data_IF_000922356384
#
_entry.id   IF_000922356384
#
_cell.length_a   1.000
_cell.length_b   1.000
_cell.length_c   1.000
_cell.angle_alpha   90.00
_cell.angle_beta   90.00
_cell.angle_gamma   90.00
#
_symmetry.space_group_name_H-M   'P 1'
#
loop_
_entity.id
_entity.type
_entity.pdbx_description
1 polymer ?
#
# COMPACT_ATOMS: atom_id res chain seq x y z
N UNK A 1 2.10 13.95 22.37
CA UNK A 1 3.05 13.09 22.09
C UNK A 1 2.60 11.94 22.39
N UNK A 2 2.32 11.77 20.88
CA UNK A 2 1.27 9.86 20.78
C UNK A 2 2.26 9.07 20.73
N UNK A 3 3.22 8.08 21.84
CA UNK A 3 3.93 7.45 21.71
C UNK A 3 3.60 6.19 21.34
N UNK A 4 3.99 5.52 20.87
CA UNK A 4 4.09 3.76 20.11
C UNK A 4 5.10 3.52 21.16
N UNK A 5 4.77 2.65 22.25
CA UNK A 5 5.35 2.35 23.29
C UNK A 5 4.85 0.54 23.54
N UNK A 6 6.08 -0.18 23.81
CA UNK A 6 5.33 -1.39 24.43
C UNK A 6 5.03 -2.61 23.57
N UNK A 7 3.97 -3.15 23.30
CA UNK A 7 3.64 -4.03 22.70
C UNK A 7 3.63 -3.50 20.97
N UNK A 8 3.04 -2.36 21.14
CA UNK A 8 2.62 -2.10 19.16
C UNK A 8 4.25 -1.51 18.97
N UNK A 9 5.02 -1.21 19.72
CA UNK A 9 6.84 -1.80 19.06
C UNK A 9 6.91 -3.07 18.98
N UNK A 10 6.60 -3.53 19.43
CA UNK A 10 7.52 -5.18 19.08
C UNK A 10 6.54 -5.27 18.65
N UNK A 11 5.44 -5.72 17.93
CA UNK A 11 4.49 -6.06 16.84
C UNK A 11 5.24 -5.49 15.61
N UNK A 12 5.67 -3.72 15.42
CA UNK A 12 6.61 -3.51 14.33
C UNK A 12 7.56 -3.96 13.87
N UNK A 13 8.26 -4.14 15.19
CA UNK A 13 9.80 -4.46 14.52
C UNK A 13 9.37 -6.11 14.31
N UNK A 14 8.64 -7.22 14.60
CA UNK A 14 8.47 -8.37 14.02
C UNK A 14 7.75 -8.02 12.61
N UNK A 15 6.69 -7.18 12.36
CA UNK A 15 6.62 -7.10 10.89
C UNK A 15 8.01 -6.45 10.49
N UNK A 16 8.96 -5.34 10.37
CA UNK A 16 9.89 -5.09 9.59
C UNK A 16 10.53 -6.55 9.48
N UNK A 17 11.02 -6.92 10.32
CA UNK A 17 11.65 -8.14 10.75
C UNK A 17 11.35 -9.24 9.58
N UNK A 18 9.99 -9.73 9.45
CA UNK A 18 9.05 -10.10 8.91
C UNK A 18 9.41 -10.12 6.94
N UNK A 19 9.49 -8.95 6.96
CA UNK A 19 9.09 -8.24 5.31
C UNK A 19 10.78 -8.49 4.96
N UNK A 20 11.69 -8.02 5.65
CA UNK A 20 13.08 -8.14 5.20
C UNK A 20 13.14 -9.48 5.65
N UNK A 21 12.93 -10.18 6.00
CA UNK A 21 13.22 -11.74 5.74
C UNK A 21 12.40 -12.59 4.56
N UNK A 22 11.16 -11.82 4.16
CA UNK A 22 10.78 -12.06 3.16
C UNK A 22 11.54 -11.76 1.91
N UNK A 23 12.01 -10.55 1.74
CA UNK A 23 12.48 -9.83 0.65
C UNK A 23 14.05 -10.50 0.69
N UNK A 24 14.35 -10.80 2.20
CA UNK A 24 15.89 -11.47 1.56
C UNK A 24 15.45 -13.33 0.98
N UNK A 25 14.53 -13.87 1.38
CA UNK A 25 14.02 -15.22 0.61
C UNK A 25 14.03 -15.01 -0.66
N UNK A 26 13.52 -13.79 -1.09
CA UNK A 26 13.15 -13.51 -2.82
C UNK A 26 14.61 -13.62 -3.44
N UNK A 27 15.98 -12.74 -2.49
CA UNK A 27 17.15 -12.11 -3.36
C UNK A 27 17.79 -13.80 -3.23
N UNK A 28 17.34 -14.63 -2.08
CA UNK A 28 18.33 -15.95 -2.20
C UNK A 28 18.04 -17.31 -3.46
N UNK A 29 16.81 -17.01 -3.71
CA UNK A 29 16.03 -17.85 -4.71
C UNK A 29 16.76 -17.88 -5.89
N UNK A 30 16.81 -18.57 -6.66
CA UNK A 30 17.06 -18.48 -8.20
C UNK A 30 15.69 -18.10 -8.65
N UNK A 31 15.99 -17.10 -10.33
CA UNK A 31 15.11 -16.98 -10.62
C UNK A 31 13.62 -17.77 -11.02
N UNK A 32 14.57 -18.82 -11.49
CA UNK A 32 13.77 -20.16 -11.90
C UNK A 32 12.75 -20.93 -11.33
N UNK A 33 13.27 -20.56 -9.68
CA UNK A 33 12.49 -21.11 -8.70
C UNK A 33 10.92 -20.23 -8.68
N UNK A 34 11.37 -19.48 -8.25
CA UNK A 34 10.15 -17.96 -8.60
C UNK A 34 9.06 -17.88 -9.68
N UNK A 35 9.36 -17.89 -10.90
CA UNK A 35 9.19 -18.13 -11.90
C UNK A 35 8.18 -19.43 -12.52
N UNK A 36 8.15 -20.34 -11.63
CA UNK A 36 7.71 -21.58 -11.49
C UNK A 36 6.26 -21.52 -10.38
N UNK A 37 5.06 -22.22 -10.80
CA UNK A 37 4.09 -22.36 -10.45
C UNK A 37 4.07 -22.85 -8.98
N UNK A 38 3.37 -22.29 -7.89
CA UNK A 38 3.29 -23.00 -6.71
C UNK A 38 2.50 -23.84 -6.25
N UNK A 39 2.99 -24.48 -5.18
CA UNK A 39 1.36 -25.79 -4.61
C UNK A 39 1.05 -24.90 -3.81
N UNK A 40 0.97 -23.84 -3.65
CA UNK A 40 0.21 -23.27 -2.27
C UNK A 40 -0.78 -22.19 -3.25
N UNK A 41 -2.07 -21.70 -3.02
CA UNK A 41 -2.87 -20.53 -3.65
C UNK A 41 -3.61 -20.93 -4.71
N UNK A 42 -3.63 -20.95 -5.60
CA UNK A 42 -4.94 -20.78 -6.68
C UNK A 42 -3.89 -21.48 -7.87
N UNK A 43 -4.51 -22.32 -8.22
CA UNK A 43 -3.68 -22.80 -9.57
C UNK A 43 -2.48 -21.88 -10.46
N UNK A 44 -2.49 -20.76 -10.38
CA UNK A 44 -1.88 -19.79 -11.43
C UNK A 44 -0.60 -18.89 -10.23
N UNK A 45 -0.87 -19.12 -9.14
CA UNK A 45 0.13 -18.60 -8.26
C UNK A 45 1.65 -19.07 -8.68
N UNK A 46 2.31 -17.98 -8.23
CA UNK A 46 3.74 -18.30 -8.88
C UNK A 46 4.53 -18.42 -7.11
N UNK A 47 5.23 -19.24 -7.38
CA UNK A 47 6.69 -19.54 -6.21
C UNK A 47 7.16 -17.83 -5.79
N UNK A 48 7.13 -16.85 -6.72
CA UNK A 48 7.18 -15.25 -6.29
C UNK A 48 6.36 -14.76 -5.61
N UNK A 49 4.98 -15.03 -5.42
CA UNK A 49 3.97 -14.62 -5.12
C UNK A 49 3.65 -15.29 -3.44
N UNK A 50 3.59 -16.85 -3.37
CA UNK A 50 3.58 -17.88 -2.11
C UNK A 50 4.53 -17.77 -1.45
N UNK A 51 6.03 -17.74 -1.85
CA UNK A 51 6.57 -17.23 -0.35
C UNK A 51 6.88 -16.53 0.41
N UNK A 52 7.19 -15.18 -0.10
CA UNK A 52 6.87 -13.92 0.94
C UNK A 52 5.41 -13.99 1.68
N UNK A 53 4.44 -14.35 1.45
CA UNK A 53 2.66 -15.05 2.48
C UNK A 53 3.37 -15.81 3.52
N UNK A 54 4.15 -17.05 2.81
CA UNK A 54 4.26 -18.33 3.94
C UNK A 54 5.23 -17.71 5.07
N UNK A 55 6.43 -16.51 4.66
CA UNK A 55 7.29 -16.17 5.75
C UNK A 55 6.79 -15.44 6.47
N UNK A 56 6.35 -14.63 5.80
CA UNK A 56 5.47 -13.46 6.82
C UNK A 56 4.31 -13.79 7.72
N UNK A 57 3.77 -15.08 7.35
CA UNK A 57 2.47 -15.83 8.01
C UNK A 57 3.20 -16.48 8.97
N UNK A 58 4.19 -17.27 8.79
CA UNK A 58 4.99 -18.13 9.50
C UNK A 58 5.94 -17.13 10.81
N UNK A 59 6.33 -16.20 10.44
CA UNK A 59 6.85 -14.99 11.59
C UNK A 59 5.85 -14.32 12.53
N UNK A 60 4.64 -13.64 11.74
CA UNK A 60 3.85 -12.86 12.65
C UNK A 60 2.72 -14.42 13.11
N UNK A 61 2.13 -15.13 12.67
CA UNK A 61 0.82 -15.85 13.21
C UNK A 61 1.56 -16.97 13.94
N UNK A 62 2.48 -17.86 13.37
CA UNK A 62 2.65 -18.63 13.94
C UNK A 62 4.05 -19.06 15.61
N UNK A 63 5.26 -18.05 14.61
CA UNK A 63 5.98 -17.75 15.86
C UNK A 63 5.83 -16.68 17.10
N UNK A 64 4.98 -15.83 16.45
CA UNK A 64 4.72 -14.46 17.81
C UNK A 64 3.79 -14.19 17.97
N UNK A 65 2.60 -14.14 17.37
CA UNK A 65 1.23 -14.31 17.80
C UNK A 65 0.09 -14.98 17.25
N UNK A 66 0.21 -16.17 17.56
CA UNK A 66 -0.92 -16.98 17.33
C UNK A 66 -2.57 -16.73 17.25
N UNK A 67 -2.83 -15.92 18.12
CA UNK A 67 -4.38 -14.88 18.08
C UNK A 67 -4.63 -13.78 17.14
N UNK A 68 -3.63 -12.98 16.51
CA UNK A 68 -3.36 -12.32 15.50
C UNK A 68 -3.98 -12.76 14.39
N UNK A 69 -5.18 -11.70 13.73
CA UNK A 69 -5.83 -12.14 12.54
C UNK A 69 -4.95 -11.57 11.30
N UNK A 70 -4.52 -12.63 10.22
CA UNK A 70 -3.76 -12.48 9.01
C UNK A 70 -4.44 -12.10 7.59
N UNK A 71 -4.44 -11.45 7.25
CA UNK A 71 -5.42 -11.02 6.17
C UNK A 71 -4.39 -11.13 4.73
N UNK A 72 -4.79 -11.98 4.09
CA UNK A 72 -4.33 -11.44 2.52
C UNK A 72 -4.87 -11.84 1.46
N UNK A 73 -4.63 -11.89 0.04
CA UNK A 73 -5.32 -12.21 -1.27
C UNK A 73 -5.70 -13.91 -0.80
N UNK A 74 -4.58 -14.85 -0.52
CA UNK A 74 -5.33 -16.27 -0.31
C UNK A 74 -5.52 -16.38 1.17
N UNK A 75 -6.81 -15.67 1.84
CA UNK A 75 -7.08 -15.80 2.72
C UNK A 75 -7.70 -17.32 3.20
N UNK A 76 -7.22 -18.21 4.08
CA UNK A 76 -7.63 -20.00 4.52
C UNK A 76 -8.71 -19.78 5.46
N UNK A 77 -9.69 -20.60 5.51
CA UNK A 77 -10.40 -20.93 6.25
C UNK A 77 -10.50 -20.79 7.99
N UNK A 78 -9.06 -21.06 8.53
CA UNK A 78 -8.91 -20.59 9.92
C UNK A 78 -9.30 -19.31 10.02
N UNK A 79 -8.75 -18.36 9.23
CA UNK A 79 -8.77 -16.58 9.22
C UNK A 79 -10.01 -16.34 9.14
N UNK A 80 -10.83 -16.86 8.21
CA UNK A 80 -12.83 -16.80 8.23
C UNK A 80 -13.15 -17.05 9.67
N UNK A 81 -12.86 -18.34 9.78
CA UNK A 81 -13.49 -18.84 11.63
C UNK A 81 -12.90 -17.41 12.44
N UNK A 82 -11.66 -17.18 12.63
CA UNK A 82 -11.41 -16.17 13.47
C UNK A 82 -11.93 -14.62 13.53
N UNK A 83 -12.57 -14.47 12.56
CA UNK A 83 -12.82 -13.29 11.94
C UNK A 83 -13.61 -12.63 13.03
N UNK A 84 -13.50 -11.07 13.09
CA UNK A 84 -14.32 -10.03 14.43
C UNK A 84 -15.71 -10.62 14.42
N UNK A 85 -16.41 -10.77 15.26
CA UNK A 85 -17.71 -11.25 15.16
C UNK A 85 -18.61 -9.64 15.51
N UNK A 86 -18.34 -8.72 16.75
CA UNK A 86 -18.54 -8.04 17.02
C UNK A 86 -18.21 -6.79 16.58
N UNK A 87 -18.83 -5.30 16.14
CA UNK A 87 -18.46 -4.14 15.58
C UNK A 87 -17.31 -3.25 16.57
N UNK A 88 -18.04 -3.42 17.80
CA UNK A 88 -17.50 -2.69 19.15
C UNK A 88 -16.12 -2.93 18.96
N UNK A 89 -15.44 -1.54 18.72
CA UNK A 89 -13.84 -1.41 18.41
C UNK A 89 -12.91 -1.89 19.29
N UNK A 90 -13.39 -1.71 20.65
CA UNK A 90 -12.81 -2.10 22.06
C UNK A 90 -12.61 -3.85 21.72
N UNK A 91 -13.34 -4.45 21.12
CA UNK A 91 -13.60 -6.30 21.18
C UNK A 91 -12.89 -6.47 19.99
N UNK A 92 -12.75 -5.70 18.71
CA UNK A 92 -11.62 -6.10 17.91
C UNK A 92 -10.33 -6.45 18.49
N UNK A 93 -10.02 -7.43 17.94
CA UNK A 93 -8.49 -8.38 17.94
C UNK A 93 -8.05 -7.56 17.22
N UNK A 94 -6.17 -7.80 17.19
CA UNK A 94 -5.16 -7.81 16.71
C UNK A 94 -5.42 -8.21 15.37
N UNK A 95 -5.48 -7.22 14.28
CA UNK A 95 -5.28 -7.74 12.43
C UNK A 95 -3.62 -6.75 12.13
N UNK A 96 -3.74 -8.02 10.99
CA UNK A 96 -2.95 -7.49 10.17
C UNK A 96 -3.21 -8.05 8.75
N UNK A 97 -3.95 -6.68 7.84
CA UNK A 97 -4.04 -6.17 6.14
C UNK A 97 -2.78 -6.26 5.82
N UNK A 98 -2.37 -7.52 4.87
CA UNK A 98 -0.80 -7.78 4.37
C UNK A 98 -1.22 -8.16 2.75
N UNK A 99 -0.65 -7.22 1.72
CA UNK A 99 -0.25 -7.31 0.42
C UNK A 99 1.08 -7.95 0.17
N UNK A 100 1.20 -9.40 -0.19
CA UNK A 100 3.05 -10.18 -0.13
C UNK A 100 3.65 -9.52 -1.52
N UNK A 101 2.87 -8.89 -2.46
CA UNK A 101 3.53 -8.94 -3.80
C UNK A 101 2.58 -8.13 -4.43
N UNK A 102 2.96 -6.62 -4.30
CA UNK A 102 2.04 -6.03 -5.53
C UNK A 102 2.79 -5.84 -6.67
N UNK A 103 2.34 -5.90 -7.79
CA UNK A 103 2.80 -5.57 -9.19
C UNK A 103 3.63 -7.18 -9.32
N UNK A 104 3.16 -8.21 -9.24
CA UNK A 104 3.57 -9.34 -9.44
C UNK A 104 3.75 -10.01 -10.91
N UNK A 105 2.84 -9.52 -11.65
CA UNK A 105 3.11 -10.02 -12.95
C UNK A 105 3.94 -9.05 -13.64
N UNK A 106 4.44 -7.49 -13.23
CA UNK A 106 5.67 -6.52 -13.53
C UNK A 106 6.65 -7.44 -13.29
N UNK A 107 6.72 -7.71 -11.82
CA UNK A 107 8.30 -8.38 -11.42
C UNK A 107 8.87 -9.54 -11.73
N UNK A 108 7.22 -10.25 -12.60
CA UNK A 108 7.44 -11.54 -13.09
C UNK A 108 8.10 -11.21 -14.77
N UNK A 109 7.63 -10.38 -15.44
CA UNK A 109 8.05 -9.97 -16.66
C UNK A 109 9.93 -9.47 -16.70
N UNK A 110 9.93 -8.83 -15.25
CA UNK A 110 11.04 -8.25 -15.20
C UNK A 110 12.04 -9.28 -15.23
N UNK A 111 11.66 -10.25 -14.07
CA UNK A 111 12.80 -11.11 -13.55
C UNK A 111 12.82 -12.50 -15.05
N UNK A 112 11.73 -12.83 -15.34
CA UNK A 112 11.81 -13.46 -16.83
C UNK A 112 13.22 -12.49 -17.81
N UNK A 113 13.39 -11.55 -17.93
CA UNK A 113 13.80 -10.47 -18.63
C UNK A 113 15.45 -10.80 -18.54
N UNK A 114 15.39 -10.33 -17.41
CA UNK A 114 16.66 -10.06 -16.58
C UNK A 114 17.77 -11.26 -16.27
N UNK A 115 16.98 -12.44 -16.13
CA UNK A 115 17.44 -13.86 -16.17
C UNK A 115 17.61 -14.58 -17.22
N UNK A 116 16.72 -13.73 -18.53
CA UNK A 116 17.09 -15.22 -19.69
C UNK A 116 18.55 -15.51 -20.35
N UNK A 117 19.20 -15.51 -19.52
CA UNK A 117 21.07 -16.25 -20.02
C UNK A 117 21.09 -16.81 -18.71
N UNK A 118 20.59 -16.12 -17.16
CA UNK A 118 21.16 -16.70 -16.02
C UNK A 118 19.70 -17.22 -15.15
N UNK A 119 18.72 -18.32 -15.48
CA UNK A 119 17.81 -18.01 -14.84
C UNK A 119 18.02 -19.22 -13.38
N UNK A 120 19.04 -19.67 -13.31
CA UNK A 120 19.79 -20.36 -12.43
C UNK A 120 20.53 -19.59 -11.14
N UNK A 121 20.88 -18.20 -11.78
CA UNK A 121 21.60 -17.29 -10.56
C UNK A 121 20.05 -16.97 -9.55
N UNK A 122 20.58 -16.59 -8.14
CA UNK A 122 20.05 -16.06 -7.38
C UNK A 122 19.36 -14.66 -7.68
N UNK A 123 18.54 -14.38 -7.25
CA UNK A 123 18.11 -12.89 -7.73
C UNK A 123 18.88 -11.90 -7.07
N UNK A 124 19.12 -11.95 -5.81
CA UNK A 124 20.06 -11.16 -5.24
C UNK A 124 21.60 -11.06 -6.06
N UNK A 125 22.23 -11.77 -6.50
CA UNK A 125 23.34 -11.99 -7.19
C UNK A 125 22.93 -11.39 -8.71
N UNK A 126 22.11 -12.04 -9.89
CA UNK A 126 22.19 -11.07 -10.36
C UNK A 126 21.67 -9.31 -10.22
N UNK A 127 21.20 -8.91 -8.92
CA UNK A 127 21.03 -7.70 -8.69
C UNK A 127 22.23 -6.71 -8.34
N UNK A 128 22.92 -7.58 -7.77
CA UNK A 128 24.51 -7.06 -7.60
C UNK A 128 25.08 -6.69 -9.01
N UNK A 129 24.95 -7.82 -10.32
CA UNK A 129 25.70 -7.53 -11.28
C UNK A 129 24.88 -6.61 -12.53
N UNK A 130 24.02 -6.01 -12.25
CA UNK A 130 23.44 -5.07 -13.07
C UNK A 130 22.80 -3.77 -12.41
N UNK A 131 22.36 -2.65 -13.16
CA UNK A 131 21.83 -1.80 -12.83
C UNK A 131 20.20 -1.66 -12.52
N UNK A 132 20.15 -2.69 -11.72
CA UNK A 132 18.42 -2.89 -11.19
C UNK A 132 17.70 -2.27 -11.24
N UNK A 133 17.36 -0.85 -10.29
CA UNK A 133 16.62 0.13 -10.38
C UNK A 133 16.29 1.21 -11.98
N UNK A 134 17.62 0.88 -12.31
CA UNK A 134 17.21 1.60 -14.36
C UNK A 134 16.55 0.75 -15.05
N UNK A 135 17.07 -0.93 -14.80
CA UNK A 135 16.56 -1.98 -15.64
C UNK A 135 14.78 -1.92 -15.44
N UNK A 136 14.06 -1.97 -14.31
CA UNK A 136 13.28 -1.77 -13.37
C UNK A 136 12.56 -0.52 -14.57
N UNK A 137 12.89 0.64 -14.32
CA UNK A 137 12.59 1.94 -14.98
C UNK A 137 12.38 2.15 -16.52
N UNK A 138 13.84 1.45 -16.97
CA UNK A 138 13.22 1.25 -18.81
C UNK A 138 12.15 0.17 -19.33
N UNK A 139 12.63 -1.04 -18.99
CA UNK A 139 12.09 -2.23 -19.53
C UNK A 139 10.48 -2.41 -18.94
N UNK A 140 10.04 -1.89 -17.97
CA UNK A 140 8.44 -1.88 -17.42
C UNK A 140 7.93 -1.05 -17.38
N UNK A 141 8.50 0.38 -17.29
CA UNK A 141 7.64 1.41 -17.60
C UNK A 141 7.86 2.34 -18.41
N UNK A 142 8.89 2.27 -19.30
CA UNK A 142 9.29 2.81 -20.26
C UNK A 142 9.60 4.55 -20.00
N UNK A 143 10.14 4.59 -18.88
CA UNK A 143 10.91 5.88 -18.39
C UNK A 143 9.65 7.08 -18.23
N UNK A 144 8.82 6.92 -18.46
CA UNK A 144 7.46 8.10 -18.03
C UNK A 144 6.99 7.85 -16.70
N UNK A 145 7.10 6.85 -16.32
CA UNK A 145 6.42 5.90 -14.79
C UNK A 145 7.55 5.82 -13.80
N UNK A 146 8.35 6.90 -13.93
CA UNK A 146 10.09 6.91 -12.78
C UNK A 146 8.98 7.68 -11.59
N UNK A 147 9.57 7.59 -10.50
CA UNK A 147 10.67 6.46 -10.11
C UNK A 147 10.50 5.14 -9.46
N UNK A 148 11.06 4.51 -9.62
CA UNK A 148 11.36 2.89 -8.85
C UNK A 148 10.60 2.48 -7.42
N UNK A 149 11.14 4.01 -6.40
CA UNK A 149 11.05 3.97 -5.44
C UNK A 149 9.76 4.33 -5.14
N UNK A 150 8.41 4.83 -6.02
CA UNK A 150 7.12 4.61 -6.21
C UNK A 150 6.53 3.75 -6.58
N UNK A 151 7.12 3.17 -7.45
CA UNK A 151 6.87 2.05 -9.28
C UNK A 151 7.35 0.45 -8.97
N UNK A 152 8.02 0.50 -7.99
CA UNK A 152 8.91 -0.85 -7.77
C UNK A 152 7.61 -2.00 -7.31
N UNK A 153 7.74 -2.95 -7.06
CA UNK A 153 6.89 -4.01 -7.05
C UNK A 153 7.87 -3.96 -5.43
N UNK A 154 6.18 -4.33 -4.55
CA UNK A 154 6.42 -4.07 -3.00
C UNK A 154 6.01 -4.78 -2.44
N UNK A 155 6.35 -5.41 -0.86
CA UNK A 155 5.06 -5.52 0.30
C UNK A 155 4.71 -5.25 1.03
N UNK A 156 4.17 -5.11 1.59
CA UNK A 156 2.94 -3.94 2.51
C UNK A 156 2.37 -4.86 3.45
N UNK A 157 2.47 -4.50 4.52
CA UNK A 157 1.79 -4.99 6.11
C UNK A 157 1.15 -3.44 6.88
N UNK A 158 -0.28 -3.50 7.25
CA UNK A 158 -0.88 -2.71 8.13
C UNK A 158 -1.16 -2.99 9.35
N UNK A 159 -1.16 -2.60 10.17
CA UNK A 159 -1.51 -3.17 11.65
C UNK A 159 -2.99 -2.54 12.06
N UNK A 160 -3.85 -3.44 13.00
CA UNK A 160 -5.06 -2.74 13.04
C UNK A 160 -5.04 -3.58 14.58
N UNK A 161 -5.37 -2.38 15.30
CA UNK A 161 -6.00 -2.55 16.81
C UNK A 161 -7.41 -2.24 17.46
N UNK A 162 -8.04 -2.58 17.76
CA UNK A 162 -9.64 -2.50 18.43
C UNK A 162 -9.99 -0.94 17.46
N UNK A 163 -10.15 -1.82 15.99
CA UNK A 163 -10.82 -0.52 14.97
C UNK A 163 -10.08 0.43 14.26
N UNK A 164 -8.54 0.66 14.89
CA UNK A 164 -7.90 1.73 14.34
C UNK A 164 -6.64 1.54 14.15
N UNK A 165 -6.30 2.08 13.10
CA UNK A 165 -4.55 2.25 12.59
C UNK A 165 -3.38 2.29 13.49
N UNK A 166 -2.82 1.72 13.64
CA UNK A 166 -1.05 1.46 14.59
C UNK A 166 0.06 1.86 13.63
N UNK A 167 0.53 1.09 12.52
CA UNK A 167 1.29 1.29 11.56
C UNK A 167 1.04 0.50 10.33
N UNK A 168 1.87 1.01 9.70
CA UNK A 168 2.38 0.65 8.29
C UNK A 168 3.46 0.42 7.94
N UNK A 169 4.05 -0.51 7.47
CA UNK A 169 5.06 -1.39 6.12
C UNK A 169 5.25 -1.52 5.36
N UNK A 170 5.97 -0.21 4.44
CA UNK A 170 5.97 -1.26 2.60
C UNK A 170 7.41 -1.38 2.89
N UNK A 171 7.73 -2.24 2.37
CA UNK A 171 9.15 -2.66 1.34
C UNK A 171 8.76 -2.71 0.00
N UNK A 172 9.94 -2.43 -0.77
CA UNK A 172 9.81 -1.86 -1.89
C UNK A 172 11.05 -3.12 -2.31
N UNK A 173 10.73 -3.92 -3.27
CA UNK A 173 11.79 -5.54 -3.76
C UNK A 173 13.06 -4.50 -4.61
N UNK A 174 12.89 -3.72 -5.66
CA UNK A 174 13.49 -2.95 -5.95
C UNK A 174 14.71 -2.35 -5.95
N UNK A 175 14.16 -1.37 -5.42
CA UNK A 175 15.14 0.19 -4.27
C UNK A 175 15.68 -0.82 -3.27
N UNK A 176 14.95 -1.79 -2.77
CA UNK A 176 15.19 -1.90 -1.34
C UNK A 176 15.34 -1.33 -0.59
N UNK A 177 14.26 -0.42 -0.51
CA UNK A 177 13.77 0.92 0.57
C UNK A 177 12.46 0.17 1.56
N UNK A 178 12.85 0.43 2.50
CA UNK A 178 11.50 -0.25 3.50
C UNK A 178 10.93 1.70 3.91
N UNK A 179 9.52 1.71 4.20
CA UNK A 179 9.08 2.46 4.55
C UNK A 179 8.10 2.10 5.26
N UNK A 180 7.70 2.93 6.38
CA UNK A 180 7.38 3.21 8.01
C UNK A 180 6.46 4.46 8.29
N UNK A 181 5.34 3.87 8.53
CA UNK A 181 4.32 5.31 8.84
C UNK A 181 3.88 4.50 10.11
N UNK A 182 4.29 5.53 11.07
CA UNK A 182 3.94 4.80 13.00
C UNK A 182 3.54 6.42 13.32
N UNK A 183 2.75 6.39 14.63
CA UNK A 183 2.59 7.50 15.42
C UNK A 183 3.96 8.29 15.73
N UNK A 184 5.37 8.10 15.33
CA UNK A 184 6.47 8.73 15.78
C UNK A 184 6.76 9.47 14.33
N UNK A 185 6.39 9.10 13.27
CA UNK A 185 6.14 10.00 11.72
C UNK A 185 6.25 8.82 10.74
N UNK A 186 6.88 9.55 9.77
CA UNK A 186 6.71 8.53 8.39
C UNK A 186 8.43 8.67 8.11
N UNK A 187 8.62 7.45 7.86
CA UNK A 187 10.38 6.84 7.90
C UNK A 187 10.66 6.38 6.16
N UNK A 188 12.21 6.79 5.70
CA UNK A 188 12.70 5.72 4.86
C UNK A 188 13.73 5.12 5.17
N UNK A 189 14.26 3.78 4.83
CA UNK A 189 15.16 3.58 5.10
C UNK A 189 16.23 1.97 3.84
N UNK A 190 17.00 2.70 3.69
CA UNK A 190 17.71 1.74 2.30
C UNK A 190 18.44 0.20 3.22
N UNK A 191 17.78 -0.62 2.95
CA UNK A 191 18.02 -1.68 3.88
C UNK A 191 20.04 -2.28 3.16
N UNK A 192 20.60 -3.05 3.91
CA UNK A 192 21.81 -3.20 3.07
C UNK A 192 21.71 -4.37 2.52
N UNK A 193 23.03 -4.40 2.30
CA UNK A 193 23.08 -5.95 1.17
C UNK A 193 22.22 -7.09 1.67
N UNK A 194 22.01 -8.08 0.64
CA UNK A 194 20.71 -9.07 1.38
C UNK A 194 21.93 -9.96 2.29
N UNK A 195 22.98 -10.08 1.82
CA UNK A 195 24.12 -11.26 2.20
C UNK A 195 24.27 -10.98 3.22
N UNK A 196 24.45 -9.11 3.96
CA UNK A 196 24.62 -8.90 5.14
C UNK A 196 23.77 -9.23 6.22
N UNK A 197 23.55 -10.43 6.90
CA UNK A 197 23.19 -10.92 7.98
C UNK A 197 22.85 -10.11 9.11
N UNK A 198 23.92 -9.71 9.76
CA UNK A 198 24.41 -9.07 11.39
C UNK A 198 23.79 -8.17 10.71
N UNK A 199 23.74 -7.09 9.84
CA UNK A 199 23.03 -5.76 10.04
C UNK A 199 21.41 -5.93 9.66
N UNK A 200 21.23 -6.87 8.89
CA UNK A 200 19.43 -7.07 8.14
C UNK A 200 19.14 -7.22 9.65
N UNK A 201 19.43 -8.42 10.65
CA UNK A 201 18.85 -8.92 11.82
C UNK A 201 18.79 -7.71 12.73
N UNK A 202 19.52 -6.56 12.90
CA UNK A 202 19.86 -5.26 13.51
C UNK A 202 18.55 -4.36 13.16
N UNK A 203 17.76 -4.72 11.80
CA UNK A 203 17.04 -3.52 11.71
C UNK A 203 15.81 -4.37 12.31
N UNK A 204 15.49 -2.49 12.97
CA UNK A 204 14.00 -2.70 14.36
C UNK A 204 13.52 -1.14 13.91
N UNK A 205 12.13 -1.02 14.42
CA UNK A 205 11.64 0.25 14.03
C UNK A 205 12.69 1.46 14.68
N UNK A 206 13.40 1.60 16.18
CA UNK A 206 14.38 2.22 16.67
C UNK A 206 15.11 2.48 15.70
N UNK A 207 16.24 1.49 14.82
CA UNK A 207 17.43 1.31 14.14
C UNK A 207 16.65 2.40 13.16
N UNK A 208 15.64 2.62 12.45
CA UNK A 208 14.72 3.26 11.49
C UNK A 208 15.06 4.42 11.59
N UNK A 209 14.97 4.75 12.80
CA UNK A 209 14.07 6.65 13.10
C UNK A 209 15.78 6.49 13.57
N UNK A 210 16.62 6.54 14.00
CA UNK A 210 18.16 6.70 14.29
C UNK A 210 18.47 7.17 12.74
N UNK A 211 18.70 5.67 11.66
CA UNK A 211 19.77 5.69 10.85
C UNK A 211 18.88 5.95 9.74
N UNK A 212 17.40 5.90 9.46
CA UNK A 212 16.54 6.65 8.29
C UNK A 212 16.37 8.04 8.06
N UNK A 213 15.86 8.23 6.86
CA UNK A 213 15.44 9.67 6.66
C UNK A 213 13.24 9.76 6.94
N UNK A 214 13.54 10.82 7.59
CA UNK A 214 12.15 11.31 7.29
C UNK A 214 11.34 11.42 6.35
N UNK A 215 10.45 10.89 5.84
CA UNK A 215 9.51 11.42 4.84
C UNK A 215 8.58 12.25 5.44
N UNK A 216 8.48 13.43 3.77
CA UNK A 216 7.46 14.39 4.46
C UNK A 216 6.58 14.25 3.21
N UNK A 217 5.44 14.83 3.43
CA UNK A 217 4.19 15.15 2.10
C UNK A 217 3.96 16.41 1.69
N UNK A 218 4.68 17.45 1.19
CA UNK A 218 4.29 18.91 1.20
C UNK A 218 3.29 19.09 0.42
N UNK A 219 3.08 20.17 1.03
CA UNK A 219 1.33 20.72 0.40
C UNK A 219 1.34 20.83 -0.90
N UNK A 220 0.11 21.39 -1.86
CA UNK A 220 -0.09 21.42 -2.81
C UNK A 220 0.55 22.10 -3.60
N UNK A 221 0.53 23.64 -3.07
CA UNK A 221 0.94 25.14 -3.44
C UNK A 221 2.11 24.94 -2.70
N UNK A 222 3.12 24.03 -2.21
CA UNK A 222 4.78 24.29 -2.76
C UNK A 222 4.90 23.13 -4.02
N UNK A 223 4.43 22.62 -4.55
CA UNK A 223 4.79 21.35 -5.19
C UNK A 223 3.90 21.44 -6.81
N UNK A 224 2.55 22.06 -6.77
CA UNK A 224 2.01 21.89 -7.67
C UNK A 224 2.33 23.71 -8.33
N UNK A 225 3.18 23.84 -9.98
CA UNK A 225 3.22 25.04 -10.49
C UNK A 225 2.46 25.34 -11.30
N UNK A 226 1.21 25.15 -11.81
CA UNK A 226 0.22 25.36 -12.59
C UNK A 226 -1.24 24.91 -12.85
N UNK A 227 -1.93 25.09 -12.79
CA UNK A 227 -3.22 24.74 -12.66
C UNK A 227 -3.59 23.15 -12.67
N UNK A 228 -2.80 22.78 -13.63
CA UNK A 228 -3.05 21.09 -14.22
C UNK A 228 -2.38 20.29 -13.42
N UNK A 229 -1.74 20.85 -12.78
CA UNK A 229 -0.86 20.05 -11.52
C UNK A 229 -1.94 19.94 -10.79
N UNK A 230 -2.67 20.23 -10.10
CA UNK A 230 -3.46 20.31 -9.10
C UNK A 230 -4.75 19.07 -9.45
N UNK A 231 -4.72 18.70 -10.58
CA UNK A 231 -6.04 17.36 -11.45
C UNK A 231 -5.29 16.41 -11.86
N UNK A 232 -3.55 16.45 -11.84
CA UNK A 232 -3.02 15.54 -11.98
C UNK A 232 -3.10 14.46 -11.10
N UNK A 233 -3.40 12.87 -11.69
CA UNK A 233 -3.72 12.11 -10.70
C UNK A 233 -3.11 11.19 -11.00
N UNK A 234 -3.07 9.70 -10.09
CA UNK A 234 -3.08 8.05 -10.48
C UNK A 234 -4.17 7.52 -10.63
N UNK A 235 -4.61 6.40 -10.81
CA UNK A 235 -5.85 5.31 -10.67
C UNK A 235 -5.36 4.28 -11.56
N UNK A 236 -5.93 3.21 -11.10
CA UNK A 236 -5.61 1.89 -11.68
C UNK A 236 -7.33 1.92 -12.60
N UNK A 237 -7.09 1.67 -13.89
CA UNK A 237 -7.83 1.55 -15.20
C UNK A 237 -7.44 0.69 -15.90
N UNK A 238 -6.70 -0.18 -15.75
CA UNK A 238 -6.11 -0.97 -16.89
C UNK A 238 -6.62 -2.50 -17.00
N UNK A 239 -8.04 -2.82 -16.21
CA UNK A 239 -8.97 -3.58 -16.70
C UNK A 239 -10.59 -3.32 -17.00
N UNK A 240 -11.54 -3.81 -17.42
CA UNK A 240 -12.52 -3.86 -17.64
C UNK A 240 -13.19 -3.45 -16.38
N UNK A 241 -14.11 -2.17 -16.75
CA UNK A 241 -15.00 -2.11 -15.30
C UNK A 241 -14.96 -0.95 -14.92
N UNK A 242 -13.48 -0.74 -14.33
CA UNK A 242 -12.55 0.20 -14.02
C UNK A 242 -12.84 1.60 -14.63
N UNK A 243 -12.58 1.82 -15.96
CA UNK A 243 -13.01 3.02 -16.44
C UNK A 243 -14.56 3.84 -16.23
N UNK A 244 -15.28 2.54 -16.71
CA UNK A 244 -16.73 3.35 -16.05
C UNK A 244 -17.10 3.73 -14.89
N UNK A 245 -16.68 2.92 -13.70
CA UNK A 245 -16.56 3.45 -12.46
C UNK A 245 -15.84 4.84 -12.04
N UNK A 246 -14.62 5.10 -12.73
CA UNK A 246 -13.76 6.13 -12.85
C UNK A 246 -15.05 7.35 -13.45
N UNK A 247 -15.38 7.42 -14.30
CA UNK A 247 -16.24 8.07 -15.05
C UNK A 247 -17.49 8.63 -14.07
N UNK A 248 -18.22 7.45 -13.65
CA UNK A 248 -19.37 7.53 -12.72
C UNK A 248 -19.12 8.15 -11.57
N UNK A 249 -17.64 8.43 -11.15
CA UNK A 249 -17.03 8.85 -9.91
C UNK A 249 -17.22 10.72 -9.90
N UNK A 250 -17.68 11.39 -11.35
CA UNK A 250 -18.10 12.63 -11.12
C UNK A 250 -16.52 13.24 -10.84
N UNK A 251 -15.60 12.58 -10.75
CA UNK A 251 -14.89 13.74 -10.15
C UNK A 251 -13.87 14.70 -11.17
N UNK A 252 -14.25 13.95 -12.32
CA UNK A 252 -14.06 14.67 -13.97
C UNK A 252 -14.94 14.66 -14.38
N UNK A 253 -15.78 15.83 -14.68
CA UNK A 253 -16.88 15.85 -15.82
C UNK A 253 -15.97 15.29 -17.71
N UNK A 254 -14.86 15.91 -18.02
CA UNK A 254 -14.86 15.84 -19.02
C UNK A 254 -13.03 15.98 -18.91
N UNK A 255 -12.44 15.07 -20.20
CA UNK A 255 -11.33 15.31 -20.49
C UNK A 255 -10.07 14.79 -19.75
N UNK A 256 -10.70 13.67 -18.46
CA UNK A 256 -9.71 13.32 -17.40
C UNK A 256 -8.30 12.51 -17.79
N UNK A 257 -7.78 12.28 -19.10
CA UNK A 257 -7.27 11.02 -19.21
C UNK A 257 -5.59 12.20 -19.66
N UNK A 258 -6.20 13.82 -20.26
CA UNK A 258 -4.71 14.55 -19.88
C UNK A 258 -4.02 14.66 -18.80
N UNK A 259 -4.79 14.77 -17.72
CA UNK A 259 -4.33 14.84 -16.33
C UNK A 259 -4.06 13.50 -15.40
N UNK A 260 -4.35 12.67 -16.71
CA UNK A 260 -4.06 10.97 -15.63
C UNK A 260 -2.58 10.93 -15.79
N UNK A 261 -1.75 10.72 -14.87
CA UNK A 261 -0.33 10.24 -14.67
C UNK A 261 0.30 8.79 -14.89
N UNK A 262 -0.46 8.34 -14.35
CA UNK A 262 -0.54 6.31 -14.45
C UNK A 262 -1.76 5.88 -14.26
N UNK A 263 -1.97 4.51 -15.54
CA UNK A 263 -3.02 4.02 -15.54
C UNK A 263 -3.01 2.71 -14.61
N UNK A 264 -1.83 2.06 -14.15
CA UNK A 264 -1.92 0.78 -13.87
C UNK A 264 -1.00 0.82 -12.51
N UNK A 265 -1.16 2.17 -11.84
CA UNK A 265 -0.01 2.17 -10.63
C UNK A 265 -0.34 1.00 -9.46
N UNK A 266 0.78 0.84 -8.85
CA UNK A 266 0.72 -0.19 -7.78
C UNK A 266 -0.06 0.00 -6.89
N UNK A 267 -0.67 -1.05 -6.08
CA UNK A 267 -1.71 -0.69 -4.60
C UNK A 267 -0.85 0.02 -3.77
N UNK A 268 -0.17 -0.49 -2.85
CA UNK A 268 0.02 -0.41 -1.22
C UNK A 268 1.17 1.14 -1.24
N UNK A 269 2.09 1.28 -2.50
CA UNK A 269 3.05 2.71 -2.78
C UNK A 269 2.48 3.45 -3.24
N UNK A 270 1.30 3.65 -3.73
CA UNK A 270 0.47 5.10 -4.44
C UNK A 270 0.92 5.84 -3.27
N UNK A 271 0.19 5.85 -2.39
CA UNK A 271 0.43 6.98 -1.06
C UNK A 271 1.64 7.79 -1.44
N UNK A 272 2.84 7.20 -1.96
CA UNK A 272 4.04 8.04 -2.35
C UNK A 272 4.06 8.78 -3.28
N UNK A 273 3.13 8.79 -4.09
CA UNK A 273 3.34 10.06 -5.51
C UNK A 273 3.09 11.50 -4.51
N UNK A 274 2.52 11.65 -3.46
CA UNK A 274 1.90 12.84 -2.97
C UNK A 274 3.05 12.85 -1.46
N UNK A 275 4.47 12.19 -1.95
CA UNK A 275 5.30 12.75 -1.19
C UNK A 275 6.20 13.57 -1.69
N UNK A 276 7.14 13.94 -1.06
CA UNK A 276 8.57 14.67 -1.63
C UNK A 276 9.47 13.76 -2.66
N UNK A 277 9.19 12.16 -2.49
CA UNK A 277 10.10 11.35 -3.59
C UNK A 277 9.28 11.28 -4.77
N UNK A 278 8.18 11.72 -5.29
CA UNK A 278 7.90 12.19 -7.06
C UNK A 278 8.73 13.73 -7.12
N UNK A 279 8.63 14.51 -5.89
CA UNK A 279 9.79 15.51 -6.61
C UNK A 279 11.23 15.68 -6.95
N UNK A 280 11.41 14.49 -6.23
CA UNK A 280 12.89 14.02 -6.52
C UNK A 280 13.37 14.08 -8.05
N UNK A 281 12.69 13.06 -8.74
CA UNK A 281 12.81 13.03 -10.07
C UNK A 281 12.41 14.54 -10.72
N UNK A 282 13.41 15.24 -11.19
CA UNK A 282 13.08 16.67 -11.82
C UNK A 282 12.71 16.84 -12.97
N UNK A 283 12.21 16.25 -13.45
CA UNK A 283 11.54 15.87 -14.73
C UNK A 283 10.21 15.53 -15.10
N UNK A 284 9.81 15.17 -13.35
CA UNK A 284 8.19 14.28 -12.85
C UNK A 284 6.92 15.08 -12.91
N UNK A 285 6.26 14.88 -13.60
CA UNK A 285 4.95 16.47 -12.90
C UNK A 285 4.52 16.05 -11.77
N UNK A 286 4.63 16.75 -10.83
CA UNK A 286 3.87 16.69 -9.30
C UNK A 286 2.32 16.01 -9.82
N UNK A 287 2.06 15.18 -8.57
CA UNK A 287 0.51 14.27 -8.44
C UNK A 287 -0.46 15.48 -7.52
N UNK A 288 -1.42 15.77 -7.81
CA UNK A 288 -2.23 16.60 -7.38
C UNK A 288 -2.99 15.42 -6.24
N UNK A 289 -3.45 14.42 -6.55
CA UNK A 289 -4.22 13.50 -5.86
C UNK A 289 -3.71 12.08 -6.19
N UNK A 290 -4.23 11.03 -5.57
CA UNK A 290 -4.60 9.63 -5.74
C UNK A 290 -6.35 8.87 -5.60
N UNK A 291 -6.30 7.84 -6.41
CA UNK A 291 -7.74 7.17 -6.25
C UNK A 291 -7.52 5.68 -5.93
N UNK A 292 -7.91 5.46 -5.25
CA UNK A 292 -8.28 3.85 -5.25
C UNK A 292 -9.51 3.83 -6.30
N UNK A 293 -9.86 2.75 -7.51
CA UNK A 293 -11.08 3.13 -8.31
C UNK A 293 -11.66 1.81 -7.85
N UNK A 294 -12.20 1.73 -6.97
CA UNK A 294 -12.65 0.36 -6.62
C UNK A 294 -11.77 -1.07 -6.76
N UNK A 295 -10.81 -0.66 -6.01
CA UNK A 295 -9.55 -1.35 -5.72
C UNK A 295 -9.81 -2.38 -4.70
N UNK A 296 -9.16 -3.03 -4.14
CA UNK A 296 -9.54 -4.23 -2.96
C UNK A 296 -8.77 -3.99 -1.71
N UNK A 297 -9.32 -3.94 -1.12
CA UNK A 297 -8.91 -3.21 0.87
C UNK A 297 -7.19 -3.78 1.07
N UNK A 298 -6.75 -5.07 0.54
CA UNK A 298 -5.58 -5.15 0.73
C UNK A 298 -5.08 -4.25 -0.03
N UNK A 299 -5.54 -3.59 -1.06
CA UNK A 299 -4.33 -2.19 -1.81
C UNK A 299 -4.37 -1.44 -1.26
N UNK A 300 -5.61 -0.59 -0.88
CA UNK A 300 -5.33 0.53 -0.39
C UNK A 300 -5.77 0.71 1.62
N UNK A 301 -5.95 0.05 1.96
CA UNK A 301 -5.83 -0.01 3.37
C UNK A 301 -4.11 0.49 4.19
N UNK A 302 -3.37 0.43 2.87
CA UNK A 302 -1.69 0.49 3.35
C UNK A 302 -1.87 2.29 3.23
N UNK A 303 -2.49 2.52 2.29
CA UNK A 303 -2.15 4.53 2.25
C UNK A 303 -3.18 4.66 3.78
N UNK A 304 -3.63 4.53 4.48
CA UNK A 304 -4.61 5.14 5.76
C UNK A 304 -3.79 5.48 6.89
N UNK A 305 -2.82 4.77 6.71
CA UNK A 305 -1.29 4.85 7.75
C UNK A 305 -0.87 6.03 7.38
N UNK A 306 -0.14 6.07 6.28
CA UNK A 306 0.57 7.25 5.48
C UNK A 306 -0.52 8.77 5.73
N UNK A 307 -1.63 8.77 5.35
CA UNK A 307 -2.69 9.53 5.38
C UNK A 307 -2.51 9.76 6.99
N UNK A 308 -2.66 8.96 8.24
CA UNK A 308 -2.68 9.51 9.52
C UNK A 308 -1.47 10.13 9.83
N UNK A 309 -0.68 9.44 9.66
CA UNK A 309 0.75 10.27 10.41
C UNK A 309 1.53 11.39 9.14
N UNK A 310 1.00 11.22 7.83
CA UNK A 310 1.65 12.34 7.19
C UNK A 310 1.74 14.05 7.51
N UNK A 311 3.04 14.60 7.70
CA UNK A 311 3.39 15.71 7.85
C UNK A 311 3.86 16.49 7.01
N UNK A 312 3.43 17.92 6.98
CA UNK A 312 4.38 18.81 5.76
C UNK A 312 5.87 18.98 6.42
N UNK A 313 6.77 19.72 6.26
CA UNK A 313 8.31 19.93 6.58
C UNK A 313 8.15 20.99 7.38
N UNK A 314 7.31 22.12 6.93
CA UNK A 314 7.33 23.50 7.60
C UNK A 314 7.22 24.16 9.02
N UNK A 315 5.36 23.33 9.01
CA UNK A 315 4.92 23.26 10.66
C UNK A 315 4.69 22.33 11.23
N UNK A 316 4.78 21.27 10.66
CA UNK A 316 4.21 19.93 10.92
C UNK A 316 2.93 19.48 11.09
N UNK A 317 2.29 20.41 10.46
CA UNK A 317 0.45 20.20 10.28
C UNK A 317 0.20 18.90 9.33
N UNK A 318 -0.94 18.09 9.96
CA UNK A 318 -1.83 17.01 8.90
C UNK A 318 -1.71 17.44 7.00
N UNK A 319 -0.70 16.82 6.74
CA UNK A 319 -0.65 17.03 5.20
C UNK A 319 -1.78 16.54 4.04
N UNK A 320 -2.30 15.46 4.21
CA UNK A 320 -3.20 14.70 3.85
C UNK A 320 -4.59 14.51 4.37
N UNK A 321 -5.42 14.49 3.28
CA UNK A 321 -6.99 14.29 3.59
C UNK A 321 -7.45 13.25 2.54
N UNK A 322 -8.40 12.71 3.34
CA UNK A 322 -8.80 11.20 2.36
C UNK A 322 -10.42 11.42 2.38
N UNK A 323 -10.81 10.77 1.17
CA UNK A 323 -12.75 11.15 1.14
C UNK A 323 -12.98 9.65 0.38
N UNK A 324 -13.69 9.10 0.86
CA UNK A 324 -14.67 7.80 0.62
C UNK A 324 -15.35 8.12 -0.61
N UNK A 325 -15.79 7.77 -1.90
CA UNK A 325 -16.12 7.85 -2.72
C UNK A 325 -17.54 7.47 -2.94
N UNK A 326 -18.87 7.66 -2.85
CA UNK A 326 -20.22 6.90 -3.36
C UNK A 326 -20.47 7.35 -4.53
N UNK A 327 -21.06 6.06 -4.82
CA UNK A 327 -21.80 6.51 -6.76
C UNK A 327 -23.27 6.09 -6.58
N UNK A 328 -23.72 6.80 -6.71
CA UNK A 328 -25.42 6.62 -7.10
C UNK A 328 -25.57 5.35 -8.08
N UNK A 329 -24.97 4.52 -8.81
CA UNK A 329 -24.63 3.13 -9.52
C UNK A 329 -23.09 2.62 -9.40
N UNK A 330 -23.30 2.30 -8.30
CA UNK A 330 -21.97 1.09 -7.98
C UNK A 330 -21.78 0.35 -9.14
N UNK A 331 -20.61 0.09 -9.63
CA UNK A 331 -20.48 -0.86 -10.58
C UNK A 331 -20.09 -1.86 -9.65
N UNK A 332 -20.07 -3.22 -10.01
CA UNK A 332 -19.57 -4.62 -9.96
C UNK A 332 -18.60 -5.08 -10.17
N UNK A 333 -17.57 -6.12 -9.43
CA UNK A 333 -16.38 -6.74 -9.84
C UNK A 333 -16.44 -7.72 -9.37
N UNK A 334 -16.41 -9.04 -10.23
CA UNK A 334 -16.90 -10.30 -9.21
C UNK A 334 -18.19 -10.28 -8.09
N UNK A 335 -18.65 -9.66 -8.49
CA UNK A 335 -19.95 -9.39 -7.45
C UNK A 335 -19.84 -8.76 -6.43
N UNK A 336 -18.84 -8.06 -6.24
CA UNK A 336 -17.85 -6.90 -5.23
C UNK A 336 -18.83 -5.82 -5.94
N UNK A 337 -19.05 -4.59 -5.03
CA UNK A 337 -19.47 -3.14 -5.60
C UNK A 337 -17.79 -2.55 -5.13
N UNK A 338 -18.01 -2.06 -6.49
CA UNK A 338 -16.29 -1.31 -6.36
C UNK A 338 -16.66 -0.10 -5.71
N UNK A 339 -18.18 0.39 -5.48
CA UNK A 339 -18.02 2.20 -4.61
C UNK A 339 -18.63 1.81 -3.58
N UNK A 340 -18.67 1.70 -2.53
CA UNK A 340 -19.93 1.33 -1.20
C UNK A 340 -20.16 2.39 -0.83
N UNK A 341 -22.11 2.12 -0.86
CA UNK A 341 -22.49 3.07 -0.16
C UNK A 341 -22.44 3.31 1.43
N UNK A 342 -22.81 4.32 1.91
CA UNK A 342 -22.08 4.88 3.14
C UNK A 342 -23.06 3.90 4.70
N UNK A 343 -23.87 3.08 4.27
CA UNK A 343 -24.45 1.89 5.03
C UNK A 343 -23.44 0.40 4.69
N UNK A 344 -22.90 0.52 3.57
CA UNK A 344 -21.37 -0.67 3.67
C UNK A 344 -20.59 0.00 3.81
N UNK A 345 -20.00 1.25 4.08
CA UNK A 345 -19.06 1.79 4.73
C UNK A 345 -18.12 0.79 5.96
N UNK A 346 -16.95 0.56 5.71
CA UNK A 346 -15.94 0.44 6.72
C UNK A 346 -15.77 1.45 8.29
N UNK A 347 -15.85 2.78 7.38
CA UNK A 347 -15.82 3.92 8.48
C UNK A 347 -16.85 4.00 9.08
N UNK A 348 -16.75 3.70 10.16
CA UNK A 348 -17.64 4.55 11.29
C UNK A 348 -17.54 5.28 12.30
N UNK A 349 -18.37 6.12 12.78
CA UNK A 349 -18.90 7.39 13.53
C UNK A 349 -19.39 6.68 14.87
N UNK A 350 -18.95 6.64 15.77
CA UNK A 350 -20.33 6.54 17.04
C UNK A 350 -19.55 7.01 18.48
N UNK A 351 -20.88 7.48 18.70
CA UNK A 351 -20.09 8.76 20.27
C UNK A 351 -19.03 9.56 19.51
N UNK A 352 -19.18 10.21 18.73
CA UNK A 352 -18.07 11.31 18.67
C UNK A 352 -16.89 10.43 17.78
N UNK A 353 -16.36 9.39 18.29
CA UNK A 353 -15.52 8.22 17.95
C UNK A 353 -15.14 7.93 16.45
N UNK A 354 -14.47 7.87 15.82
CA UNK A 354 -14.21 7.26 14.59
C UNK A 354 -13.84 5.70 14.70
N UNK A 355 -13.96 4.64 14.13
CA UNK A 355 -13.13 3.45 14.24
C UNK A 355 -13.50 2.81 12.47
N UNK A 356 -12.77 1.82 12.49
CA UNK A 356 -13.01 0.64 11.57
C UNK A 356 -13.84 -0.52 11.73
N UNK A 357 -15.02 -0.68 11.64
CA UNK A 357 -16.48 -1.57 11.40
C UNK A 357 -15.48 -2.77 10.29
N UNK A 358 -14.01 -3.75 11.08
CA UNK A 358 -13.67 -4.82 10.22
C UNK A 358 -14.72 -6.04 10.20
N UNK A 359 -15.47 -6.22 11.67
CA UNK A 359 -16.53 -7.33 12.11
C UNK A 359 -17.76 -6.82 10.82
N UNK A 360 -18.04 -5.86 10.26
CA UNK A 360 -18.92 -5.90 9.12
C UNK A 360 -18.33 -6.66 8.32
N UNK A 361 -17.13 -6.94 7.37
CA UNK A 361 -16.47 -7.73 6.48
C UNK A 361 -16.85 -9.21 6.52
N UNK A 362 -16.97 -9.55 7.69
CA UNK A 362 -17.59 -11.16 8.22
C UNK A 362 -18.62 -11.23 7.18
N UNK A 363 -19.39 -10.26 7.00
CA UNK A 363 -20.86 -10.45 5.71
C UNK A 363 -20.59 -11.41 5.07
N UNK A 364 -19.30 -10.80 4.30
CA UNK A 364 -18.97 -10.98 3.17
C UNK A 364 -18.31 -12.41 2.67
N UNK A 365 -18.42 -13.27 1.46
CA UNK A 365 -18.21 -14.44 1.30
C UNK A 365 -16.65 -14.42 1.63
N UNK A 366 -16.04 -13.13 1.03
CA UNK A 366 -14.49 -13.59 0.72
C UNK A 366 -14.21 -11.75 1.37
N UNK A 367 -13.83 -11.49 2.70
CA UNK A 367 -13.68 -10.28 3.42
C UNK A 367 -12.47 -9.50 2.61
N UNK A 368 -11.43 -10.47 2.09
CA UNK A 368 -10.61 -9.50 1.54
C UNK A 368 -10.81 -9.09 0.50
N UNK A 369 -12.06 -9.59 -0.62
CA UNK A 369 -12.37 -8.87 -1.66
C UNK A 369 -12.96 -7.31 -1.43
N UNK A 370 -13.34 -7.24 -0.68
CA UNK A 370 -13.58 -5.65 -0.24
C UNK A 370 -13.09 -4.45 -1.10
N UNK A 371 -13.91 -4.43 -1.63
CA UNK A 371 -13.53 -2.59 -2.95
C UNK A 371 -13.80 -1.62 -2.24
N UNK A 372 -13.44 -0.52 -2.44
CA UNK A 372 -13.38 1.15 -2.23
C UNK A 372 -12.81 1.72 -3.01
N UNK A 373 -13.77 3.19 -3.08
CA UNK A 373 -13.25 4.26 -4.07
C UNK A 373 -13.17 5.02 -3.38
N UNK A 374 -11.87 5.46 -2.75
CA UNK A 374 -10.64 6.54 -2.01
C UNK A 374 -10.05 7.26 -2.77
N UNK A 375 -10.10 8.66 -2.88
CA UNK A 375 -9.50 10.20 -2.88
C UNK A 375 -8.18 10.31 -1.93
N UNK A 376 -7.26 10.32 -2.13
CA UNK A 376 -6.16 10.83 -1.20
C UNK A 376 -5.61 12.05 -2.02
N UNK A 377 -5.47 13.08 -1.14
CA UNK A 377 -5.23 14.47 -1.49
C UNK A 377 -4.00 15.35 -0.85
N UNK A 378 -3.76 15.99 -0.99
CA UNK A 378 -2.90 17.67 -0.04
C UNK A 378 -3.97 17.96 0.42
N UNK A 379 -3.60 18.41 1.60
CA UNK A 379 -4.71 19.15 2.66
C UNK A 379 -5.16 20.08 2.50
N UNK A 380 -4.43 21.34 1.00
CA UNK A 380 -4.49 22.57 0.83
C UNK A 380 -5.01 22.52 -0.64
N UNK A 381 -5.18 21.55 -1.17
CA UNK A 381 -5.40 20.78 -2.84
C UNK A 381 -7.11 21.93 -2.77
N UNK A 382 -7.40 22.57 -2.77
CA UNK A 382 -8.67 23.39 -2.56
C UNK A 382 -9.33 22.75 -3.81
N UNK A 383 -8.94 22.84 -4.83
CA UNK A 383 -9.89 22.12 -6.16
C UNK A 383 -10.37 20.41 -6.15
N UNK A 384 -9.27 19.73 -5.69
CA UNK A 384 -9.85 18.27 -5.25
C UNK A 384 -10.69 18.66 -4.64
N UNK A 385 -10.79 19.17 -2.98
CA UNK A 385 -11.44 19.17 -1.95
C UNK A 385 -12.96 19.76 -2.22
N UNK A 386 -13.23 20.76 -2.90
CA UNK A 386 -14.43 21.13 -3.02
C UNK A 386 -14.95 19.99 -4.46
N UNK A 387 -14.44 19.31 -5.41
CA UNK A 387 -14.89 18.27 -5.65
C UNK A 387 -15.16 17.45 -4.89
N UNK A 388 -14.54 16.78 -4.02
CA UNK A 388 -15.48 15.66 -3.31
C UNK A 388 -16.50 16.51 -2.29
N UNK A 389 -16.12 17.86 -1.65
CA UNK A 389 -17.43 18.17 -0.97
C UNK A 389 -18.92 18.91 -1.52
N UNK A 390 -18.42 19.32 -2.82
CA UNK A 390 -19.73 19.67 -4.00
C UNK A 390 -20.86 18.09 -4.41
N UNK A 391 -19.48 16.80 -4.40
CA UNK A 391 -20.28 15.65 -4.51
C UNK A 391 -20.98 15.01 -3.07
N UNK A 392 -20.97 15.67 -2.21
CA UNK A 392 -21.11 15.25 -0.57
C UNK A 392 -20.55 13.94 -0.41
N UNK A 393 -19.11 13.34 -1.03
CA UNK A 393 -18.40 12.70 -0.18
C UNK A 393 -17.79 12.63 0.93
N UNK A 394 -17.64 11.44 1.89
CA UNK A 394 -17.53 11.55 2.79
C UNK A 394 -15.97 11.97 3.53
N UNK A 395 -15.58 12.91 4.19
CA UNK A 395 -14.50 13.04 4.34
C UNK A 395 -13.82 12.03 5.42
N UNK A 396 -12.75 11.28 5.52
CA UNK A 396 -12.79 10.25 6.53
C UNK A 396 -11.64 11.19 7.28
N UNK A 397 -12.47 11.74 8.78
CA UNK A 397 -11.90 12.31 9.91
C UNK A 397 -11.00 11.30 10.91
N UNK A 398 -9.52 11.76 11.40
CA UNK A 398 -9.86 11.25 12.67
C UNK A 398 -9.47 9.79 12.62
N UNK A 399 -8.51 9.28 11.89
CA UNK A 399 -7.74 7.91 12.13
C UNK A 399 -7.59 7.41 13.47
N UNK A 400 -7.71 8.20 14.43
CA UNK A 400 -7.09 7.96 15.99
C UNK A 400 -7.45 6.48 16.00
#
# INVERSE_FOLDING_TARGET
MLKMTGLEEDYCDVVISALIAASRSLMESPALSLLSKAKYGKGDTFELDALPEIIIKERLTQRYDQNSIFITEEIDEVTRKNWPKVSDPILQPLMFFCDPVDRSAQLIQFLQKISAENNMFQVGQLRQKQNWVKLWEEETFQSAEKPANITGATMAITCFRKGRIIFSVILNYITQVIYIATPLGIYHFILPDYADLKRSNAINLNYIIQHGKPLYFPLAEVVCRKEEDFWRFTTFLGKEGYRENFDESLIFIDNADRFLHHSKPGGPARVLYLSELQNQAKDLPPIGFILANGEKIGEWIHWLSFVKFAKNKENMDKSLKVFEVSISRPHTKNGVLMSVFPYYSIFCEEEGHNFFDIAFLRRLPSPNKFRGMLVVTQADNERIIYTMRKHQYREITDFI
#
